data_IF_694462963803
#
_entry.id   IF_694462963803
#
_cell.length_a   1.000
_cell.length_b   1.000
_cell.length_c   1.000
_cell.angle_alpha   90.00
_cell.angle_beta   90.00
_cell.angle_gamma   90.00
#
_symmetry.space_group_name_H-M   'P 1'
#
loop_
_entity.id
_entity.type
_entity.pdbx_description
1 polymer ?
#
# COMPACT_ATOMS: atom_id res chain seq x y z
N UNK A 1 13.17 -6.01 18.18
CA UNK A 1 11.63 -6.42 17.79
C UNK A 1 11.88 -7.08 16.64
N UNK A 2 11.04 -7.63 16.24
CA UNK A 2 11.16 -8.74 15.00
C UNK A 2 10.81 -7.80 13.66
N UNK A 3 11.51 -7.89 12.41
CA UNK A 3 11.10 -6.62 11.61
C UNK A 3 10.29 -7.79 10.71
N UNK A 4 9.18 -6.57 10.34
CA UNK A 4 7.67 -7.22 9.70
C UNK A 4 7.98 -7.25 8.12
N UNK A 5 7.94 -8.31 7.70
CA UNK A 5 8.21 -8.59 6.02
C UNK A 5 7.52 -8.36 5.04
N UNK A 6 7.64 -7.28 4.18
CA UNK A 6 6.63 -6.78 3.35
C UNK A 6 7.01 -7.09 1.75
N UNK A 7 6.42 -7.61 1.28
CA UNK A 7 6.27 -8.25 -0.17
C UNK A 7 5.77 -7.23 -1.61
N UNK A 8 6.16 -7.99 -2.83
CA UNK A 8 5.27 -7.10 -3.83
C UNK A 8 6.01 -7.83 -4.89
N UNK A 9 4.64 -9.18 -5.49
CA UNK A 9 5.13 -9.90 -6.50
C UNK A 9 5.49 -8.80 -8.16
N UNK A 10 6.86 -9.37 -8.40
CA UNK A 10 7.21 -8.33 -9.45
C UNK A 10 6.94 -8.79 -10.71
N UNK A 11 6.06 -7.87 -12.00
CA UNK A 11 5.54 -8.15 -13.20
C UNK A 11 5.49 -6.29 -13.31
N UNK A 12 4.58 -6.61 -14.85
CA UNK A 12 4.36 -5.40 -15.54
C UNK A 12 3.08 -4.62 -14.46
N UNK A 13 3.25 -3.73 -13.50
CA UNK A 13 2.43 -3.32 -12.98
C UNK A 13 2.51 -1.76 -12.84
N UNK A 14 1.66 -0.72 -12.71
CA UNK A 14 1.69 0.40 -12.64
C UNK A 14 2.43 0.91 -11.70
N UNK A 15 3.74 1.47 -12.09
CA UNK A 15 5.03 1.96 -10.72
C UNK A 15 4.50 2.37 -9.15
N UNK A 16 3.38 3.26 -8.74
CA UNK A 16 2.88 4.25 -7.95
C UNK A 16 2.32 3.24 -7.30
N UNK A 17 1.49 2.17 -7.89
CA UNK A 17 0.90 1.52 -7.07
C UNK A 17 1.53 0.24 -6.00
N UNK A 18 2.73 0.12 -6.07
CA UNK A 18 3.94 -0.64 -4.86
C UNK A 18 4.97 0.63 -4.60
N UNK A 19 5.51 1.28 -5.63
CA UNK A 19 6.47 2.33 -5.11
C UNK A 19 6.24 3.52 -4.05
N UNK A 20 4.66 3.95 -4.19
CA UNK A 20 4.21 4.86 -3.50
C UNK A 20 3.71 4.33 -1.73
N UNK A 21 3.14 3.23 -1.79
CA UNK A 21 2.76 2.53 -0.62
C UNK A 21 3.99 1.76 0.16
N UNK A 22 5.32 1.75 -0.55
CA UNK A 22 6.48 1.00 -0.17
C UNK A 22 6.98 2.50 0.50
N UNK A 23 7.35 3.78 -0.14
CA UNK A 23 7.41 4.91 0.75
C UNK A 23 7.19 5.24 1.66
N UNK A 24 5.08 4.97 1.81
CA UNK A 24 4.98 5.49 2.76
C UNK A 24 5.01 4.73 4.13
N UNK A 25 5.40 3.60 3.68
CA UNK A 25 5.65 2.44 4.75
C UNK A 25 7.18 3.04 5.37
N UNK A 26 7.77 2.79 4.29
CA UNK A 26 9.75 3.07 4.80
C UNK A 26 9.70 4.84 5.73
N UNK A 27 8.66 5.65 5.76
CA UNK A 27 8.35 6.34 6.19
C UNK A 27 8.12 6.95 7.72
N UNK A 28 7.48 5.68 7.72
CA UNK A 28 7.45 5.43 9.55
C UNK A 28 8.42 4.55 10.60
N UNK A 29 9.42 3.82 9.36
CA UNK A 29 9.99 3.27 9.72
C UNK A 29 11.03 3.90 11.39
N UNK A 30 11.47 3.12 12.29
CA UNK A 30 11.88 3.89 13.68
C UNK A 30 13.05 4.42 13.35
N UNK A 31 13.79 3.71 12.47
CA UNK A 31 15.76 4.60 12.42
C UNK A 31 15.26 5.46 11.37
N UNK A 32 14.19 5.40 10.40
CA UNK A 32 13.98 6.60 9.78
C UNK A 32 13.23 8.04 10.47
N UNK A 33 12.62 7.71 11.30
CA UNK A 33 12.01 8.58 12.43
C UNK A 33 12.97 9.42 13.03
N UNK A 34 13.82 8.43 13.84
CA UNK A 34 14.91 8.78 14.33
C UNK A 34 15.95 9.75 14.00
N UNK A 35 16.29 9.36 12.59
CA UNK A 35 16.69 9.98 11.85
C UNK A 35 16.59 11.85 11.32
N UNK A 36 15.04 11.92 11.53
CA UNK A 36 14.22 13.30 11.63
C UNK A 36 14.36 13.93 12.73
N UNK A 37 14.82 13.06 14.32
CA UNK A 37 15.34 14.27 15.30
C UNK A 37 16.44 15.02 15.49
N UNK A 38 16.98 15.18 13.95
CA UNK A 38 18.31 15.79 13.82
C UNK A 38 17.35 17.42 13.12
N UNK A 39 16.71 16.97 12.79
CA UNK A 39 16.02 18.43 12.05
C UNK A 39 14.70 19.48 13.34
N UNK A 40 14.25 18.61 13.64
CA UNK A 40 13.20 18.34 15.03
C UNK A 40 13.20 17.66 16.17
N UNK A 41 11.92 18.09 17.24
CA UNK A 41 11.86 16.73 18.14
C UNK A 41 10.70 16.29 17.50
N UNK A 42 10.66 14.80 17.79
CA UNK A 42 9.55 13.63 17.44
C UNK A 42 9.38 13.12 19.25
N UNK A 43 8.47 12.92 19.37
CA UNK A 43 8.33 12.25 20.86
C UNK A 43 8.48 10.98 21.17
N UNK A 44 9.13 10.53 22.08
CA UNK A 44 9.93 9.33 22.01
C UNK A 44 8.45 7.98 22.21
N UNK A 45 7.43 8.35 22.54
CA UNK A 45 6.15 7.92 22.45
C UNK A 45 5.70 7.36 21.23
N UNK A 46 6.46 8.27 20.27
CA UNK A 46 6.11 8.29 19.00
C UNK A 46 6.99 7.08 17.98
N UNK A 47 8.28 7.52 18.68
CA UNK A 47 9.52 6.82 18.14
C UNK A 47 9.17 5.22 18.90
N UNK A 48 8.48 4.99 20.28
CA UNK A 48 8.14 3.76 20.38
C UNK A 48 7.33 2.73 19.86
N UNK A 49 6.47 3.82 19.01
CA UNK A 49 5.43 2.59 18.38
C UNK A 49 5.26 2.49 16.85
N UNK A 50 6.95 3.73 16.43
CA UNK A 50 7.41 3.09 14.95
C UNK A 50 7.75 1.64 14.85
N UNK A 51 7.30 0.97 13.47
CA UNK A 51 7.73 -0.24 13.44
C UNK A 51 8.96 -0.53 12.30
N UNK A 52 9.91 -1.87 12.51
CA UNK A 52 10.92 -1.79 11.27
C UNK A 52 10.03 -2.65 10.11
N UNK A 53 10.80 -2.35 9.09
CA UNK A 53 10.46 -3.23 7.65
C UNK A 53 11.61 -3.81 7.17
N UNK A 54 11.35 -4.88 6.56
CA UNK A 54 11.76 -5.45 5.17
C UNK A 54 11.25 -5.72 4.09
N UNK A 55 11.89 -5.28 3.01
CA UNK A 55 10.94 -4.75 1.64
C UNK A 55 11.31 -5.84 0.50
N UNK A 56 10.80 -6.30 0.41
CA UNK A 56 11.19 -7.91 -1.04
C UNK A 56 10.07 -7.44 -1.76
N UNK A 57 10.91 -7.19 -3.23
CA UNK A 57 10.57 -7.03 -4.50
C UNK A 57 10.89 -8.50 -5.11
N UNK A 58 9.62 -9.45 -5.48
CA UNK A 58 9.65 -11.05 -5.45
C UNK A 58 9.15 -11.17 -6.82
N UNK A 59 10.79 -12.00 -7.61
CA UNK A 59 10.44 -12.10 -9.32
C UNK A 59 10.33 -13.72 -8.96
N UNK A 60 9.78 -14.17 -10.32
CA UNK A 60 9.66 -15.81 -10.86
C UNK A 60 11.57 -15.99 -11.20
N UNK A 61 12.45 -14.87 -11.53
CA UNK A 61 14.08 -14.95 -11.56
C UNK A 61 14.37 -13.47 -10.74
N UNK A 62 15.57 -13.19 -10.72
CA UNK A 62 16.18 -11.70 -10.73
C UNK A 62 16.38 -11.37 -12.20
N UNK A 63 15.86 -11.22 -13.06
CA UNK A 63 15.88 -10.62 -14.15
C UNK A 63 15.39 -9.53 -14.31
N UNK A 64 16.05 -7.92 -14.59
CA UNK A 64 14.78 -6.99 -14.27
C UNK A 64 13.31 -7.31 -15.32
N UNK A 65 12.38 -6.66 -15.04
CA UNK A 65 10.93 -6.79 -15.71
C UNK A 65 10.68 -5.20 -16.16
N UNK A 66 10.20 -5.01 -17.20
CA UNK A 66 9.87 -3.60 -17.80
C UNK A 66 8.80 -3.24 -16.60
N UNK A 67 8.20 -2.03 -16.19
CA UNK A 67 7.17 -1.67 -16.01
C UNK A 67 7.01 -0.21 -16.69
N UNK A 68 5.97 -0.51 -17.89
CA UNK A 68 5.59 0.18 -19.22
C UNK A 68 5.41 1.51 -18.95
N UNK A 69 4.41 1.87 -17.72
CA UNK A 69 3.43 2.94 -17.05
C UNK A 69 4.56 4.02 -16.91
N UNK A 70 5.75 3.55 -16.57
CA UNK A 70 6.74 4.61 -16.49
C UNK A 70 7.96 4.57 -17.03
N UNK A 71 8.10 3.65 -18.24
CA UNK A 71 9.43 3.59 -18.68
C UNK A 71 10.63 2.59 -17.67
N UNK A 72 10.42 2.57 -16.49
CA UNK A 72 11.29 1.79 -15.88
C UNK A 72 11.56 0.38 -16.22
N UNK A 73 12.95 -0.39 -15.26
CA UNK A 73 12.49 -1.39 -15.28
C UNK A 73 13.18 -1.88 -13.69
N UNK A 74 12.37 -2.78 -12.85
CA UNK A 74 12.70 -2.91 -11.57
C UNK A 74 13.61 -4.56 -11.57
N UNK A 75 14.42 -4.27 -10.79
CA UNK A 75 14.98 -5.70 -9.90
C UNK A 75 14.59 -6.13 -9.52
N UNK A 76 14.30 -7.31 -9.12
CA UNK A 76 13.71 -8.43 -8.10
C UNK A 76 14.74 -7.88 -6.75
N UNK A 77 14.70 -7.77 -5.69
CA UNK A 77 15.42 -7.84 -4.68
C UNK A 77 15.86 -9.88 -4.16
N UNK A 78 14.49 -10.30 -4.55
CA UNK A 78 14.72 -12.05 -4.32
C UNK A 78 13.66 -12.67 -5.12
N UNK A 79 13.63 -14.27 -5.10
CA UNK A 79 12.22 -15.41 -5.40
C UNK A 79 11.50 -15.50 -5.04
N UNK A 80 10.28 -16.44 -5.68
CA UNK A 80 9.65 -16.92 -4.79
C UNK A 80 10.51 -17.99 -3.82
N UNK A 81 11.45 -18.73 -4.59
CA UNK A 81 12.00 -19.78 -3.98
C UNK A 81 12.79 -19.09 -2.13
N UNK A 82 13.66 -17.99 -2.42
CA UNK A 82 14.37 -17.55 -1.62
C UNK A 82 13.58 -16.58 -0.60
N UNK A 83 12.33 -15.93 -1.16
CA UNK A 83 11.71 -15.12 0.08
C UNK A 83 11.21 -15.26 1.56
N UNK A 84 11.46 -14.83 2.43
CA UNK A 84 11.29 -15.19 3.80
C UNK A 84 9.51 -14.99 3.93
N UNK A 85 8.89 -15.80 4.61
CA UNK A 85 7.40 -15.46 4.99
C UNK A 85 7.13 -14.22 5.21
N UNK A 86 6.33 -13.46 4.34
CA UNK A 86 6.23 -11.95 4.39
C UNK A 86 4.86 -12.14 5.51
N UNK A 87 4.84 -11.15 6.40
CA UNK A 87 3.48 -10.21 6.83
C UNK A 87 2.57 -9.44 6.17
N UNK A 88 3.05 -8.76 5.30
CA UNK A 88 2.16 -8.13 4.12
C UNK A 88 2.44 -8.73 2.95
N UNK A 89 1.58 -8.64 2.07
CA UNK A 89 1.93 -9.00 0.62
C UNK A 89 0.75 -7.71 0.04
N UNK A 90 1.53 -7.02 -0.79
CA UNK A 90 1.21 -5.99 -1.65
C UNK A 90 1.10 -6.37 -3.28
N UNK A 91 0.20 -6.15 -3.95
CA UNK A 91 -0.38 -6.43 -5.25
C UNK A 91 -0.82 -5.28 -5.92
N UNK A 92 0.28 -5.26 -6.99
CA UNK A 92 0.21 -3.80 -7.97
C UNK A 92 -0.80 -4.22 -9.15
N UNK A 93 -1.68 -3.32 -9.63
CA UNK A 93 -2.58 -3.10 -10.82
C UNK A 93 -1.58 -3.64 -12.13
N UNK A 94 -1.30 -4.19 -13.04
CA UNK A 94 -1.38 -4.71 -14.18
C UNK A 94 -2.58 -3.91 -15.24
N UNK A 95 -2.16 -4.10 -16.65
CA UNK A 95 -2.80 -3.96 -17.81
C UNK A 95 -4.35 -5.04 -17.46
N UNK A 96 -5.46 -5.20 -18.55
CA UNK A 96 -6.14 -5.66 -18.64
C UNK A 96 -5.90 -7.11 -19.06
N UNK A 97 -5.11 -7.27 -19.64
CA UNK A 97 -4.66 -8.88 -20.39
C UNK A 97 -3.73 -9.42 -20.16
N UNK A 98 -3.17 -8.93 -18.83
CA UNK A 98 -2.58 -9.35 -18.14
C UNK A 98 -2.94 -11.06 -17.31
N UNK A 99 -1.89 -11.88 -17.58
CA UNK A 99 -2.17 -13.05 -17.31
C UNK A 99 -0.92 -13.49 -16.20
N UNK A 100 -1.58 -13.74 -14.81
CA UNK A 100 -0.61 -13.88 -13.54
C UNK A 100 -0.02 -15.55 -14.41
N UNK A 101 1.33 -15.81 -13.39
CA UNK A 101 1.84 -17.05 -13.35
C UNK A 101 1.72 -17.90 -12.58
N UNK A 102 1.28 -19.07 -12.59
CA UNK A 102 0.94 -20.23 -11.73
C UNK A 102 1.47 -19.94 -10.63
N UNK A 103 3.01 -19.60 -10.58
CA UNK A 103 4.01 -19.85 -9.18
C UNK A 103 3.25 -18.66 -8.04
N UNK A 104 2.87 -17.34 -9.00
CA UNK A 104 2.43 -16.27 -8.30
C UNK A 104 1.33 -16.26 -7.83
N UNK A 105 0.53 -17.29 -8.33
CA UNK A 105 -0.84 -17.19 -8.48
C UNK A 105 -1.03 -18.76 -6.97
N UNK A 106 -0.17 -19.31 -6.95
CA UNK A 106 0.06 -20.36 -5.92
C UNK A 106 0.54 -19.79 -4.60
N UNK A 107 1.03 -18.78 -4.60
CA UNK A 107 2.04 -17.59 -3.54
C UNK A 107 0.47 -16.79 -2.90
N UNK A 108 0.34 -15.95 -3.76
CA UNK A 108 -1.08 -15.58 -3.21
C UNK A 108 -2.14 -16.43 -2.51
N UNK A 109 -2.45 -17.51 -2.56
CA UNK A 109 -3.29 -18.36 -2.25
C UNK A 109 -2.75 -18.64 -1.12
N UNK A 110 -1.36 -19.52 -0.51
CA UNK A 110 -1.20 -19.70 0.42
C UNK A 110 -0.87 -18.72 1.32
N UNK A 111 -0.11 -17.47 0.75
CA UNK A 111 -0.25 -16.16 1.54
C UNK A 111 -1.88 -15.96 2.41
N UNK A 112 -2.74 -15.95 1.52
CA UNK A 112 -4.36 -15.23 1.91
C UNK A 112 -4.47 -16.57 3.44
N UNK A 113 -4.36 -18.15 3.09
CA UNK A 113 -4.48 -18.92 3.61
C UNK A 113 -3.95 -19.00 5.42
N UNK A 114 -3.21 -18.32 5.59
CA UNK A 114 -2.25 -17.93 6.36
C UNK A 114 -2.62 -17.09 7.36
N UNK A 115 -3.71 -16.13 6.56
CA UNK A 115 -4.46 -15.28 7.52
C UNK A 115 -3.69 -13.61 7.90
N UNK A 116 -2.19 -14.26 6.78
CA UNK A 116 -1.82 -12.80 6.66
C UNK A 116 -2.14 -11.56 6.12
N UNK A 117 -1.61 -10.39 6.04
CA UNK A 117 -2.36 -9.03 5.44
C UNK A 117 -1.95 -9.25 3.97
N UNK A 118 -2.46 -9.08 2.86
CA UNK A 118 -2.88 -8.60 1.36
C UNK A 118 -4.04 -7.43 1.43
N UNK A 119 -2.59 -6.39 0.69
CA UNK A 119 -3.40 -5.28 -0.08
C UNK A 119 -3.12 -5.31 -1.55
N UNK A 120 -4.27 -4.63 -2.27
CA UNK A 120 -4.40 -4.46 -3.59
C UNK A 120 -4.14 -3.13 -3.91
N UNK A 121 -3.57 -2.63 -5.03
CA UNK A 121 -3.75 -1.29 -5.65
C UNK A 121 -4.29 -1.50 -6.81
N UNK A 122 -5.07 -0.32 -6.96
CA UNK A 122 -5.33 -0.15 -8.66
C UNK A 122 -6.54 -1.70 -9.00
N UNK A 123 -5.91 -1.50 -10.59
CA UNK A 123 -6.68 -3.18 -10.54
C UNK A 123 -5.85 -4.57 -10.53
N UNK A 124 -4.82 -4.38 -9.31
CA UNK A 124 -4.13 -5.52 -8.47
C UNK A 124 -5.60 -6.15 -7.38
N UNK A 125 -6.47 -5.88 -7.40
CA UNK A 125 -7.45 -6.84 -7.22
C UNK A 125 -8.01 -7.93 -8.49
N UNK A 126 -8.48 -7.34 -9.22
CA UNK A 126 -8.69 -8.51 -10.69
C UNK A 126 -7.23 -9.70 -10.81
N UNK A 127 -5.87 -9.31 -10.10
CA UNK A 127 -4.82 -10.10 -10.13
C UNK A 127 -5.12 -11.56 -8.78
N UNK A 128 -5.75 -10.82 -7.71
CA UNK A 128 -5.84 -11.73 -6.52
C UNK A 128 -7.41 -12.57 -6.61
N UNK A 129 -8.67 -11.79 -7.83
CA UNK A 129 -9.60 -12.50 -7.86
C UNK A 129 -9.86 -13.42 -8.86
N UNK A 130 -8.70 -13.48 -9.98
CA UNK A 130 -8.14 -14.30 -11.26
C UNK A 130 -7.60 -15.90 -10.14
N UNK A 131 -7.36 -15.38 -8.74
CA UNK A 131 -6.79 -16.60 -8.09
C UNK A 131 -7.90 -17.74 -7.29
N UNK A 132 -9.20 -17.04 -7.30
CA UNK A 132 -10.27 -17.42 -6.44
C UNK A 132 -10.10 -17.25 -5.26
N UNK A 133 -9.06 -16.44 -4.36
CA UNK A 133 -9.09 -15.67 -2.97
C UNK A 133 -10.53 -14.62 -2.70
N UNK A 134 -10.98 -14.05 -3.79
CA UNK A 134 -11.93 -13.30 -3.77
C UNK A 134 -13.23 -13.59 -3.72
N UNK A 135 -13.79 -14.71 -4.00
CA UNK A 135 -14.81 -15.35 -4.14
C UNK A 135 -15.28 -15.14 -3.10
N UNK A 136 -16.71 -14.93 -3.34
CA UNK A 136 -17.88 -14.59 -2.06
C UNK A 136 -17.04 -13.19 -1.17
N UNK A 137 -15.82 -12.88 -1.33
CA UNK A 137 -15.69 -11.75 -0.19
C UNK A 137 -16.05 -10.04 -1.21
N UNK A 138 -16.00 -9.02 -0.08
CA UNK A 138 -16.53 -7.89 -0.47
C UNK A 138 -15.25 -7.41 -1.14
N UNK A 139 -15.42 -6.57 -2.35
CA UNK A 139 -14.13 -6.18 -2.98
C UNK A 139 -13.97 -4.82 -3.43
N UNK A 140 -13.55 -3.64 -4.04
CA UNK A 140 -13.30 -2.74 -5.18
C UNK A 140 -11.90 -2.66 -5.59
N UNK A 141 -11.89 -2.10 -6.76
CA UNK A 141 -10.91 -2.23 -8.06
C UNK A 141 -10.92 -0.47 -8.60
N UNK A 142 -10.28 -0.50 -9.29
CA UNK A 142 -10.02 1.18 -10.04
C UNK A 142 -11.48 1.20 -10.90
N UNK A 143 -11.64 2.34 -10.58
CA UNK A 143 -13.00 3.09 -10.87
C UNK A 143 -13.09 2.75 -12.11
N UNK A 144 -12.04 2.94 -13.05
CA UNK A 144 -12.07 3.01 -14.72
C UNK A 144 -12.45 1.51 -15.05
N UNK A 145 -11.72 0.51 -14.60
CA UNK A 145 -12.31 -0.88 -15.18
C UNK A 145 -13.06 -1.90 -14.31
N UNK A 146 -13.95 -1.06 -13.18
CA UNK A 146 -14.29 -1.72 -12.25
C UNK A 146 -15.40 -2.63 -12.97
N UNK A 147 -16.71 -2.19 -14.18
CA UNK A 147 -17.25 -2.55 -15.18
C UNK A 147 -17.07 -3.94 -15.74
N UNK A 148 -15.77 -4.23 -15.86
CA UNK A 148 -14.52 -4.70 -16.84
C UNK A 148 -14.72 -6.05 -15.83
N UNK A 149 -14.14 -6.04 -14.91
CA UNK A 149 -13.50 -6.81 -13.94
C UNK A 149 -14.93 -7.28 -13.23
N UNK A 150 -16.05 -6.62 -12.71
CA UNK A 150 -16.83 -7.22 -12.24
C UNK A 150 -17.60 -7.88 -13.33
N UNK A 151 -17.84 -7.98 -14.03
CA UNK A 151 -17.82 -8.88 -15.36
C UNK A 151 -16.82 -10.27 -15.47
N UNK A 152 -15.97 -10.15 -15.18
CA UNK A 152 -14.95 -10.79 -15.33
C UNK A 152 -15.07 -12.21 -14.35
N UNK A 153 -15.03 -11.00 -13.40
CA UNK A 153 -15.33 -12.14 -11.89
C UNK A 153 -17.02 -11.77 -11.04
N UNK A 154 -17.16 -12.46 -10.80
CA UNK A 154 -18.79 -12.37 -10.99
C UNK A 154 -19.10 -12.68 -9.95
N UNK A 155 -18.15 -13.68 -9.12
CA UNK A 155 -18.27 -14.37 -7.68
C UNK A 155 -18.09 -13.52 -6.63
N UNK A 156 -17.27 -12.45 -6.81
CA UNK A 156 -16.77 -11.11 -5.93
C UNK A 156 -17.74 -10.69 -6.14
N UNK A 157 -17.69 -9.67 -4.76
CA UNK A 157 -19.08 -9.05 -4.21
C UNK A 157 -18.78 -7.36 -4.71
N UNK A 158 -18.19 -6.90 -5.56
CA UNK A 158 -17.58 -5.89 -6.08
C UNK A 158 -18.68 -4.89 -5.20
N UNK A 159 -18.43 -3.62 -4.82
CA UNK A 159 -18.38 -2.00 -4.43
C UNK A 159 -17.83 -0.86 -5.15
N UNK A 160 -18.51 0.04 -5.37
CA UNK A 160 -17.38 1.52 -5.66
C UNK A 160 -17.86 2.76 -4.56
N UNK A 161 -18.28 2.30 -3.74
CA UNK A 161 -19.39 3.10 -2.61
C UNK A 161 -17.65 3.54 -1.82
N UNK A 162 -17.19 3.11 -1.84
CA UNK A 162 -15.70 3.41 -0.88
C UNK A 162 -14.65 3.73 -1.30
N UNK A 163 -13.25 4.09 -1.18
CA UNK A 163 -12.53 4.07 -2.00
C UNK A 163 -11.66 2.61 -1.85
N UNK A 164 -11.36 2.10 -0.48
CA UNK A 164 -10.88 0.70 -0.35
C UNK A 164 -11.75 0.32 0.50
N UNK A 165 -11.58 -1.67 0.33
CA UNK A 165 -12.61 -2.35 1.04
C UNK A 165 -11.47 -3.10 1.74
N UNK A 166 -12.50 -3.23 3.60
CA UNK A 166 -11.28 -4.22 4.51
C UNK A 166 -12.28 -5.65 4.10
N UNK A 167 -12.08 -6.83 3.68
CA UNK A 167 -12.73 -8.18 3.98
C UNK A 167 -11.99 -9.06 4.87
N UNK A 168 -11.91 -9.33 6.01
CA UNK A 168 -11.02 -10.11 7.01
C UNK A 168 -9.41 -9.47 6.83
N UNK A 169 -8.68 -10.05 6.27
CA UNK A 169 -7.05 -9.69 6.04
C UNK A 169 -6.79 -9.50 4.29
N UNK A 170 -7.68 -9.35 3.72
CA UNK A 170 -7.54 -8.56 2.18
C UNK A 170 -8.25 -7.43 2.00
N UNK A 171 -7.53 -6.33 1.98
CA UNK A 171 -7.80 -4.74 1.39
C UNK A 171 -7.43 -4.53 0.39
N UNK A 172 -8.66 -4.24 -0.22
CA UNK A 172 -8.39 -3.57 -1.93
C UNK A 172 -8.95 -1.83 -1.78
N UNK A 173 -8.01 -1.68 -2.22
CA UNK A 173 -8.16 -0.21 -2.80
C UNK A 173 -8.25 0.05 -4.31
N UNK A 174 -9.05 0.98 -4.58
CA UNK A 174 -9.53 1.42 -5.82
C UNK A 174 -8.46 1.80 -6.86
N UNK A 175 -8.41 3.19 -6.73
CA UNK A 175 -6.95 3.75 -7.43
C UNK A 175 -5.32 4.34 -6.96
N UNK A 176 -4.47 3.88 -7.78
CA UNK A 176 -3.32 4.17 -7.25
C UNK A 176 -3.21 5.08 -5.85
N UNK A 177 -3.35 6.47 -5.82
CA UNK A 177 -3.22 7.16 -4.74
C UNK A 177 -4.65 7.06 -3.88
N UNK A 178 -5.48 6.31 -4.27
CA UNK A 178 -6.87 6.43 -3.29
C UNK A 178 -6.29 4.97 -2.32
N UNK A 179 -5.25 3.95 -3.30
CA UNK A 179 -4.67 2.84 -2.37
C UNK A 179 -3.31 3.17 -1.29
N UNK A 180 -2.60 4.69 -1.98
CA UNK A 180 -2.15 4.95 -0.89
C UNK A 180 -2.78 5.38 0.59
N UNK A 181 -3.99 6.31 0.29
CA UNK A 181 -4.82 6.44 1.59
C UNK A 181 -5.14 5.49 1.74
N UNK A 182 -5.68 4.48 1.89
CA UNK A 182 -5.89 2.92 2.40
C UNK A 182 -4.76 2.79 3.18
N UNK A 183 -3.09 2.70 2.74
CA UNK A 183 -2.44 2.38 3.57
C UNK A 183 -1.87 3.11 4.64
N UNK A 184 -2.38 4.84 4.55
CA UNK A 184 -2.21 5.71 5.20
C UNK A 184 -3.26 5.54 6.67
N UNK A 185 -4.19 5.07 6.22
CA UNK A 185 -5.47 4.54 7.16
C UNK A 185 -5.05 3.68 7.72
N UNK A 186 -4.27 2.61 7.01
CA UNK A 186 -3.85 1.37 8.04
C UNK A 186 -3.14 1.74 8.79
N UNK A 187 -1.99 2.60 8.60
CA UNK A 187 -0.71 3.64 9.18
C UNK A 187 -1.57 3.95 10.75
N UNK A 188 -2.35 4.61 10.52
CA UNK A 188 -2.77 5.29 11.68
C UNK A 188 -3.79 4.38 12.83
N UNK A 189 -4.38 3.41 12.02
CA UNK A 189 -4.82 2.64 12.87
C UNK A 189 -4.13 1.29 13.57
N UNK A 190 -2.90 1.24 13.20
CA UNK A 190 -2.02 0.27 14.24
C UNK A 190 -0.62 1.07 14.66
N UNK A 191 -0.69 1.99 14.28
CA UNK A 191 0.69 3.09 14.98
C UNK A 191 0.50 3.84 15.27
N UNK A 192 -0.85 4.78 15.46
CA UNK A 192 -1.33 6.16 15.72
C UNK A 192 -1.23 7.25 14.28
N UNK A 193 -1.91 8.57 14.93
CA UNK A 193 -2.00 9.36 14.23
C UNK A 193 -0.60 10.40 14.06
N UNK A 194 0.06 10.17 15.37
CA UNK A 194 1.62 10.83 15.04
C UNK A 194 2.40 10.41 14.33
N UNK A 195 2.35 8.67 14.45
CA UNK A 195 3.64 8.38 13.39
C UNK A 195 3.04 8.50 12.31
N UNK A 196 1.42 8.46 11.72
CA UNK A 196 1.19 8.87 10.71
C UNK A 196 1.63 10.30 10.30
N UNK A 197 1.65 11.44 10.91
CA UNK A 197 1.61 12.99 11.04
C UNK A 197 2.85 12.93 10.57
N UNK A 198 4.24 12.32 11.07
CA UNK A 198 5.63 12.37 11.18
C UNK A 198 6.38 11.75 9.49
N UNK A 199 5.62 10.37 9.22
CA UNK A 199 5.75 10.22 7.39
C UNK A 199 5.25 11.16 6.71
N UNK A 200 3.85 11.30 6.82
CA UNK A 200 3.52 12.84 5.92
C UNK A 200 4.07 13.36 5.75
N UNK A 201 4.61 14.50 6.57
CA UNK A 201 5.49 15.19 7.09
C UNK A 201 6.93 15.57 6.00
N UNK A 202 7.12 14.07 5.99
CA UNK A 202 8.46 13.63 4.67
C UNK A 202 8.13 13.23 3.35
N UNK A 203 7.27 12.99 3.28
CA UNK A 203 6.75 12.80 1.90
C UNK A 203 5.95 14.33 1.35
N UNK A 204 5.47 15.01 2.21
CA UNK A 204 4.61 16.40 1.59
C UNK A 204 3.24 15.77 1.72
N UNK A 205 2.68 14.34 2.33
CA UNK A 205 1.70 14.19 1.77
C UNK A 205 0.21 14.15 2.77
N UNK A 206 -0.80 14.46 2.27
CA UNK A 206 -2.52 14.95 2.24
C UNK A 206 -3.17 13.40 2.21
N UNK A 207 -2.84 12.48 3.24
CA UNK A 207 -4.05 11.70 2.99
C UNK A 207 -5.51 11.76 2.63
N UNK A 208 -6.27 10.93 2.15
CA UNK A 208 -7.68 11.22 2.07
C UNK A 208 -8.34 10.51 3.08
N UNK A 209 -9.33 10.76 4.08
CA UNK A 209 -10.19 8.94 4.58
C UNK A 209 -11.28 8.65 3.29
N UNK A 210 -11.48 7.38 3.63
CA UNK A 210 -12.48 6.27 3.06
C UNK A 210 -13.55 6.89 1.88
N UNK A 211 -13.57 8.14 2.33
CA UNK A 211 -15.16 9.00 1.93
C UNK A 211 -14.26 10.12 0.32
N UNK A 212 -12.82 10.33 0.76
CA UNK A 212 -12.43 10.64 -0.23
C UNK A 212 -12.30 12.28 0.43
N UNK A 213 -12.53 12.59 1.77
CA UNK A 213 -12.13 13.92 2.09
C UNK A 213 -10.98 13.83 2.96
N UNK A 214 -10.51 15.53 2.93
CA UNK A 214 -8.94 15.88 3.68
C UNK A 214 -9.49 15.77 5.13
N UNK A 215 -9.65 15.14 5.83
CA UNK A 215 -10.09 15.01 7.37
C UNK A 215 -9.28 14.14 8.28
N UNK A 216 -8.19 13.77 7.25
CA UNK A 216 -7.47 12.46 8.12
C UNK A 216 -6.79 13.30 8.87
N UNK A 217 -6.20 14.72 8.72
CA UNK A 217 -4.95 15.17 9.21
C UNK A 217 -5.42 16.41 9.59
N UNK A 218 -5.10 17.41 10.86
CA UNK A 218 -5.48 18.49 11.16
C UNK A 218 -5.31 19.12 10.34
N UNK A 219 -5.93 21.02 9.79
CA UNK A 219 -5.75 21.42 9.00
C UNK A 219 -4.89 22.66 10.00
N UNK A 220 -4.18 23.11 9.04
CA UNK A 220 -3.36 24.82 9.85
C UNK A 220 -4.03 26.05 9.53
N UNK A 221 -3.95 26.71 9.97
CA UNK A 221 -4.41 28.56 10.12
C UNK A 221 -3.61 29.13 10.68
N UNK A 222 -3.02 30.41 9.76
CA UNK A 222 -2.89 31.46 9.73
C UNK A 222 -3.46 32.61 11.15
N UNK A 223 -2.23 33.46 11.84
CA UNK A 223 -2.73 34.42 12.44
C UNK A 223 -4.16 35.14 12.21
N UNK A 224 -4.60 35.19 10.76
CA UNK A 224 -5.60 35.61 10.28
C UNK A 224 -7.21 34.90 9.50
N UNK A 225 -6.82 33.68 10.33
CA UNK A 225 -7.52 32.58 9.95
C UNK A 225 -7.52 32.16 8.61
N UNK A 226 -6.69 32.10 7.58
CA UNK A 226 -6.80 31.27 6.64
C UNK A 226 -5.64 30.52 6.49
N UNK A 227 -6.48 29.29 5.85
CA UNK A 227 -6.10 27.91 5.64
C UNK A 227 -4.55 28.13 5.07
N UNK A 228 -3.99 27.56 5.73
CA UNK A 228 -2.08 27.11 5.00
C UNK A 228 -1.74 25.90 4.85
N UNK A 229 -0.45 25.38 4.48
CA UNK A 229 -0.37 24.16 3.82
C UNK A 229 -0.27 23.28 4.91
N UNK A 230 -1.03 22.09 4.89
CA UNK A 230 -1.19 21.55 6.37
C UNK A 230 -0.34 20.55 7.18
N UNK A 231 0.99 20.17 6.20
CA UNK A 231 2.38 20.08 6.80
C UNK A 231 3.12 21.05 7.03
N UNK A 232 3.91 20.92 7.96
CA UNK A 232 5.23 21.77 7.82
C UNK A 232 6.01 21.19 9.56
N UNK A 233 7.42 21.07 8.72
CA UNK A 233 8.66 20.52 9.96
C UNK A 233 8.96 21.44 10.90
N UNK A 234 8.67 21.41 11.85
CA UNK A 234 9.03 22.68 12.52
C UNK A 234 10.86 21.94 13.03
N UNK A 235 11.48 22.99 12.74
CA UNK A 235 12.85 22.87 13.31
C UNK A 235 13.14 23.18 14.68
N UNK A 236 14.33 22.87 15.03
CA UNK A 236 14.69 23.21 16.29
C UNK A 236 15.09 24.93 16.48
#
# INVERSE_FOLDING_TARGET
MSRIQVGTLIYDFQAIDVVGPFDLLNSIRKDFLKGLTLFGPIAEATLARAPEFDFHHIGLTRDPVPLLSSSLRISPTTTLAECPELDYLLIGGPDQEFKLAPEFAEFIRRHVAAGKLLFTTCTGASVIASTGVLDGKNATINNVEYEYFKKRYPQVQWTREKKWVVDGNIWTGSGAVASMDMIAHWIKENYGLDVLIEACKSLDYEPRDIDGLFTVLPKRYDSQGNQVSTLEFFYH
#
